data_IF_094309419621
#
_entry.id   IF_094309419621
#
_cell.length_a   1.000
_cell.length_b   1.000
_cell.length_c   1.000
_cell.angle_alpha   90.00
_cell.angle_beta   90.00
_cell.angle_gamma   90.00
#
_symmetry.space_group_name_H-M   'P 1'
#
loop_
_entity.id
_entity.type
_entity.pdbx_description
1 polymer ?
#
# COMPACT_ATOMS: atom_id res chain seq x y z
N UNK A 1 -3.46 -16.80 -5.90
CA UNK A 1 -2.50 -16.05 -4.95
C UNK A 1 -1.84 -16.87 -4.29
N UNK A 2 -2.16 -18.29 -3.79
CA UNK A 2 -1.38 -19.48 -2.96
C UNK A 2 -0.69 -20.10 -4.26
N UNK A 3 -1.34 -20.00 -5.20
CA UNK A 3 -0.01 -20.67 -6.70
C UNK A 3 1.11 -19.76 -6.81
N UNK A 4 0.37 -18.60 -6.93
CA UNK A 4 1.72 -17.61 -6.93
C UNK A 4 2.80 -17.66 -5.68
N UNK A 5 2.49 -18.22 -4.68
CA UNK A 5 3.30 -18.16 -3.60
C UNK A 5 4.16 -19.54 -3.57
N UNK A 6 3.44 -20.24 -4.16
CA UNK A 6 3.80 -21.52 -4.33
C UNK A 6 4.91 -22.13 -5.40
N UNK A 7 5.04 -20.81 -6.18
CA UNK A 7 6.15 -20.75 -7.62
C UNK A 7 6.20 -19.72 -7.84
N UNK A 8 6.59 -18.45 -6.95
CA UNK A 8 7.18 -17.37 -7.11
C UNK A 8 8.04 -17.18 -8.33
N UNK A 9 8.98 -18.00 -8.72
CA UNK A 9 9.89 -18.06 -9.89
C UNK A 9 8.91 -18.51 -11.43
N UNK A 10 7.95 -18.88 -11.62
CA UNK A 10 7.24 -19.33 -12.59
C UNK A 10 6.69 -18.45 -12.71
N UNK A 11 6.72 -17.69 -14.07
CA UNK A 11 6.28 -16.64 -14.46
C UNK A 11 5.08 -17.28 -15.46
N UNK A 12 4.53 -18.14 -16.30
CA UNK A 12 3.35 -18.43 -16.53
C UNK A 12 2.36 -18.23 -14.75
N UNK A 13 2.77 -18.60 -13.72
CA UNK A 13 1.78 -18.14 -12.66
C UNK A 13 1.57 -16.49 -12.66
N UNK A 14 2.99 -16.14 -12.56
CA UNK A 14 3.21 -14.68 -11.27
C UNK A 14 2.55 -13.76 -12.59
N UNK A 15 3.12 -13.47 -14.00
CA UNK A 15 2.17 -12.98 -15.05
C UNK A 15 0.96 -12.90 -15.11
N UNK A 16 0.59 -13.97 -14.86
CA UNK A 16 -1.40 -14.08 -14.88
C UNK A 16 -2.22 -13.84 -13.92
N UNK A 17 -1.24 -13.26 -12.93
CA UNK A 17 -2.59 -13.00 -11.66
C UNK A 17 -3.13 -11.99 -12.11
N UNK A 18 -4.14 -12.04 -12.62
CA UNK A 18 -5.60 -10.80 -12.67
C UNK A 18 -6.99 -11.54 -12.30
N UNK A 19 -7.38 -10.44 -11.39
CA UNK A 19 -8.77 -11.20 -10.30
C UNK A 19 -9.54 -10.28 -11.24
N UNK A 20 -10.87 -10.26 -11.90
CA UNK A 20 -11.83 -9.54 -11.88
C UNK A 20 -13.12 -9.88 -10.83
N UNK A 21 -13.46 -8.81 -9.97
CA UNK A 21 -14.78 -8.80 -9.20
C UNK A 21 -15.72 -8.20 -10.00
N UNK A 22 -16.93 -8.62 -10.17
CA UNK A 22 -17.82 -8.17 -11.19
C UNK A 22 -19.27 -8.29 -10.08
N UNK A 23 -20.10 -7.14 -10.45
CA UNK A 23 -21.73 -7.70 -10.06
C UNK A 23 -21.88 -5.74 -10.19
N UNK A 24 -23.44 -6.19 -9.54
CA UNK A 24 -24.24 -4.75 -9.84
C UNK A 24 -23.84 -3.91 -8.74
N UNK A 25 -24.39 -2.93 -9.48
CA UNK A 25 -24.51 -1.45 -7.86
C UNK A 25 -24.92 -1.90 -6.59
N UNK A 26 -23.73 -1.65 -5.56
CA UNK A 26 -24.73 -2.35 -4.25
C UNK A 26 -23.84 -3.44 -3.58
N UNK A 27 -23.90 -4.81 -4.65
CA UNK A 27 -23.52 -5.98 -4.44
C UNK A 27 -22.25 -6.35 -3.25
N UNK A 28 -22.04 -5.06 -2.72
CA UNK A 28 -20.56 -5.47 -1.74
C UNK A 28 -19.42 -5.77 -2.22
N UNK A 29 -19.37 -5.74 -3.37
CA UNK A 29 -17.88 -5.97 -4.39
C UNK A 29 -16.87 -5.01 -3.74
N UNK A 30 -16.62 -4.02 -3.98
CA UNK A 30 -15.52 -3.30 -2.82
C UNK A 30 -15.65 -3.56 -1.58
N UNK A 31 -16.64 -3.87 -1.10
CA UNK A 31 -16.25 -4.51 0.84
C UNK A 31 -15.61 -5.63 0.64
N UNK A 32 -16.04 -6.11 -0.40
CA UNK A 32 -15.32 -8.05 -0.28
C UNK A 32 -14.05 -8.06 -0.86
N UNK A 33 -13.68 -6.92 -1.65
CA UNK A 33 -11.98 -6.77 -2.22
C UNK A 33 -11.39 -5.91 -0.60
N UNK A 34 -11.79 -5.13 -0.25
CA UNK A 34 -11.56 -4.95 1.46
C UNK A 34 -11.11 -6.05 2.64
N UNK A 35 -12.11 -6.78 2.30
CA UNK A 35 -12.21 -7.90 3.64
C UNK A 35 -10.83 -8.61 3.00
N UNK A 36 -10.55 -9.28 1.93
CA UNK A 36 -9.45 -9.61 1.06
C UNK A 36 -8.17 -9.04 1.17
N UNK A 37 -7.96 -7.52 1.04
CA UNK A 37 -7.06 -7.02 1.51
C UNK A 37 -6.26 -7.25 3.46
N UNK A 38 -7.72 -7.32 3.70
CA UNK A 38 -7.37 -7.09 5.58
C UNK A 38 -6.51 -8.44 5.80
N UNK A 39 -7.46 -9.42 5.37
CA UNK A 39 -7.19 -10.99 4.78
C UNK A 39 -5.42 -11.29 4.68
N UNK A 40 -5.12 -10.39 3.77
CA UNK A 40 -3.95 -11.16 3.45
C UNK A 40 -2.39 -10.56 3.63
N UNK A 41 -2.93 -8.76 4.04
CA UNK A 41 -1.47 -8.23 5.00
C UNK A 41 -2.27 -8.52 6.80
N UNK A 42 -2.90 -9.96 6.85
CA UNK A 42 -2.78 -10.13 8.28
C UNK A 42 -3.20 -8.68 9.58
N UNK A 43 -4.03 -7.88 9.34
CA UNK A 43 -3.80 -6.68 9.49
C UNK A 43 -4.38 -6.73 10.98
N UNK A 44 -3.38 -6.69 12.09
CA UNK A 44 -4.57 -6.24 13.34
C UNK A 44 -4.96 -5.16 13.48
N UNK A 45 -5.81 -5.28 14.12
CA UNK A 45 -7.21 -4.40 14.50
C UNK A 45 -7.07 -4.58 16.28
N UNK A 46 -7.36 -3.71 16.74
CA UNK A 46 -7.21 -3.67 18.13
C UNK A 46 -8.46 -2.65 18.29
N UNK A 47 -9.66 -3.40 19.10
CA UNK A 47 -10.95 -3.19 19.65
C UNK A 47 -10.48 -1.87 20.49
N UNK A 48 -11.66 -0.71 20.28
CA UNK A 48 -11.64 0.83 20.73
C UNK A 48 -12.15 -0.11 22.35
N UNK A 49 -12.93 -0.35 22.72
CA UNK A 49 -13.50 -0.19 23.80
C UNK A 49 -12.93 -1.56 25.00
N UNK A 50 -12.39 -2.83 24.63
CA UNK A 50 -11.66 -3.45 24.83
C UNK A 50 -10.25 -3.80 25.02
N UNK A 51 -9.65 -2.95 24.46
CA UNK A 51 -8.75 -2.89 24.04
C UNK A 51 -7.75 -4.42 23.21
N UNK A 52 -8.62 -5.47 23.14
CA UNK A 52 -8.10 -6.44 22.72
C UNK A 52 -7.92 -6.08 21.36
N UNK A 53 -6.56 -6.98 20.74
CA UNK A 53 -6.02 -6.84 19.57
C UNK A 53 -6.55 -8.20 18.82
N UNK A 54 -6.90 -8.34 17.68
CA UNK A 54 -6.98 -9.35 16.74
C UNK A 54 -6.61 -8.89 15.74
N UNK A 55 -5.82 -10.28 15.27
CA UNK A 55 -5.57 -10.36 13.43
C UNK A 55 -6.77 -10.33 12.82
N UNK A 56 -6.84 -10.42 11.16
CA UNK A 56 -8.21 -10.62 10.77
C UNK A 56 -8.01 -12.18 10.49
N UNK A 57 -7.25 -12.50 10.30
CA UNK A 57 -7.04 -14.01 10.21
C UNK A 57 -7.98 -14.84 11.57
N UNK A 58 -7.74 -14.25 12.43
CA UNK A 58 -8.93 -14.44 13.87
C UNK A 58 -10.31 -14.26 14.02
N UNK A 59 -10.74 -13.25 12.95
CA UNK A 59 -11.63 -12.71 12.65
C UNK A 59 -12.60 -13.80 11.84
N UNK A 60 -12.23 -14.85 10.61
CA UNK A 60 -12.54 -15.63 9.73
C UNK A 60 -12.42 -17.08 10.93
N UNK A 61 -12.31 -17.30 11.60
CA UNK A 61 -12.97 -18.57 12.54
C UNK A 61 -13.84 -19.68 11.74
N UNK A 62 -13.75 -21.16 12.02
CA UNK A 62 -14.49 -21.85 11.87
C UNK A 62 -15.89 -21.39 12.07
N UNK A 63 -16.54 -20.79 13.05
CA UNK A 63 -18.21 -20.03 12.99
C UNK A 63 -18.39 -19.37 11.73
N UNK A 64 -17.42 -18.91 11.18
CA UNK A 64 -17.76 -18.28 9.88
C UNK A 64 -17.51 -18.92 8.63
N UNK A 65 -16.34 -19.25 8.82
CA UNK A 65 -16.22 -20.39 7.39
C UNK A 65 -16.31 -21.60 7.58
N UNK A 66 -17.16 -22.48 7.35
CA UNK A 66 -17.24 -23.93 7.46
C UNK A 66 -16.66 -24.70 6.70
N UNK A 67 -16.06 -23.69 5.83
CA UNK A 67 -15.39 -25.10 4.60
C UNK A 67 -13.90 -25.05 5.24
N UNK A 68 -13.63 -26.22 5.72
CA UNK A 68 -12.63 -26.66 5.87
C UNK A 68 -11.21 -26.39 5.15
N UNK A 69 -11.55 -26.84 3.83
CA UNK A 69 -10.50 -26.26 3.13
C UNK A 69 -9.79 -24.78 2.82
N UNK A 70 -11.19 -23.95 2.67
CA UNK A 70 -11.13 -22.52 2.96
C UNK A 70 -10.38 -21.56 3.95
N UNK A 71 -10.93 -22.42 4.90
CA UNK A 71 -10.24 -21.91 6.35
C UNK A 71 -8.54 -22.39 5.99
N UNK A 72 -8.29 -23.61 5.56
CA UNK A 72 -6.96 -24.18 5.86
C UNK A 72 -5.94 -22.97 4.54
N UNK A 73 -6.53 -22.65 3.18
CA UNK A 73 -6.00 -21.71 2.60
C UNK A 73 -5.88 -20.57 3.14
N UNK A 74 -6.85 -20.11 3.23
CA UNK A 74 -6.61 -18.59 4.31
C UNK A 74 -5.63 -18.38 5.39
N UNK A 75 -5.52 -19.57 6.12
CA UNK A 75 -4.70 -19.79 7.28
C UNK A 75 -2.70 -19.63 6.80
N UNK A 76 -2.96 -20.67 5.33
CA UNK A 76 -1.63 -20.66 4.53
C UNK A 76 -1.13 -19.36 4.00
N UNK A 77 -2.67 -18.64 3.58
CA UNK A 77 -1.99 -17.12 2.39
C UNK A 77 -1.65 -15.92 3.53
N UNK A 78 -1.95 -16.31 4.93
CA UNK A 78 -1.78 -15.25 5.93
C UNK A 78 -0.04 -15.59 6.65
N UNK A 79 0.28 -16.60 6.44
CA UNK A 79 2.05 -16.80 6.75
C UNK A 79 2.66 -16.16 5.74
N UNK A 80 2.05 -15.69 4.71
CA UNK A 80 3.25 -15.10 3.97
C UNK A 80 2.99 -13.96 4.10
N UNK A 81 4.24 -12.68 3.66
CA UNK A 81 4.31 -11.39 3.47
C UNK A 81 3.32 -10.84 2.53
N UNK A 82 2.78 -9.97 2.49
CA UNK A 82 1.55 -9.68 1.36
C UNK A 82 1.74 -7.85 1.93
N UNK A 83 2.35 -6.84 1.21
CA UNK A 83 2.08 -5.31 0.98
C UNK A 83 0.34 -5.88 0.33
N UNK A 84 -0.64 -4.91 0.83
CA UNK A 84 -1.54 -4.96 -0.33
C UNK A 84 -1.81 -2.84 -0.48
N UNK A 85 -2.04 -2.89 -1.83
CA UNK A 85 -2.46 -1.66 -2.11
C UNK A 85 -4.02 -1.76 -2.59
N UNK A 86 -4.61 -0.88 -2.00
CA UNK A 86 -6.41 -0.45 -2.58
C UNK A 86 -6.03 1.09 -2.99
N UNK A 87 -6.89 1.63 -3.86
CA UNK A 87 -7.13 2.65 -3.92
C UNK A 87 -8.19 2.79 -5.15
N UNK A 88 -8.85 3.66 -5.09
CA UNK A 88 -10.20 4.23 -6.12
C UNK A 88 -9.90 5.08 -7.07
N UNK A 89 -9.41 4.78 -8.69
CA UNK A 89 -8.99 5.37 -9.33
C UNK A 89 -10.05 6.46 -9.53
N UNK A 90 -11.45 6.66 -9.48
CA UNK A 90 -11.77 7.55 -9.57
C UNK A 90 -11.52 8.97 -9.32
N UNK A 91 -11.08 9.11 -7.45
CA UNK A 91 -10.91 9.40 -6.45
C UNK A 91 -9.24 10.17 -6.72
N UNK A 92 -8.28 9.45 -7.48
CA UNK A 92 -6.68 9.72 -7.17
C UNK A 92 -6.66 10.04 -8.54
N UNK A 93 -7.52 10.08 -9.53
CA UNK A 93 -7.35 10.66 -10.90
C UNK A 93 -7.36 12.24 -11.20
N UNK A 94 -6.31 12.85 -11.46
CA UNK A 94 -6.72 14.05 -12.22
C UNK A 94 -7.34 13.97 -13.80
N UNK A 95 -8.48 14.61 -14.11
CA UNK A 95 -8.85 15.16 -14.87
C UNK A 95 -8.71 14.75 -16.81
N UNK A 96 -7.32 14.22 -16.45
CA UNK A 96 -6.79 14.47 -18.30
C UNK A 96 -7.11 12.91 -18.67
N UNK A 97 -7.48 12.98 -19.54
CA UNK A 97 -7.70 11.57 -20.38
C UNK A 97 -6.13 11.23 -20.59
N UNK A 98 -5.45 10.63 -20.22
CA UNK A 98 -4.07 10.21 -20.63
C UNK A 98 -3.88 8.84 -20.49
N UNK A 99 -3.57 8.36 -21.22
CA UNK A 99 -3.01 6.61 -21.22
C UNK A 99 -2.38 6.02 -19.85
N UNK A 100 -1.76 7.22 -19.31
CA UNK A 100 -0.78 7.38 -18.10
C UNK A 100 -1.48 7.36 -17.30
N UNK A 101 -2.41 7.58 -16.69
CA UNK A 101 -3.23 8.53 -15.62
C UNK A 101 -3.44 6.94 -14.81
N UNK A 102 -3.66 6.02 -15.22
CA UNK A 102 -4.10 4.63 -14.36
C UNK A 102 -2.55 4.11 -13.82
N UNK A 103 -1.34 4.70 -14.41
CA UNK A 103 -0.33 4.30 -14.27
C UNK A 103 0.39 5.28 -12.82
N UNK A 104 -0.19 6.48 -13.23
CA UNK A 104 0.71 7.80 -12.44
C UNK A 104 -0.34 7.97 -10.84
N UNK A 105 -1.86 6.90 -11.38
CA UNK A 105 -2.16 6.62 -9.81
C UNK A 105 -2.00 5.75 -9.12
N UNK A 106 -1.01 4.73 -9.63
CA UNK A 106 -0.70 3.58 -9.25
C UNK A 106 0.44 4.11 -8.23
N UNK A 107 1.58 4.32 -9.33
CA UNK A 107 3.23 4.84 -8.74
C UNK A 107 2.50 6.14 -7.32
N UNK A 108 1.81 6.85 -7.73
CA UNK A 108 1.37 7.88 -6.43
C UNK A 108 0.93 6.90 -5.16
N UNK A 109 0.23 6.19 -5.45
CA UNK A 109 -0.46 5.16 -4.54
C UNK A 109 0.75 4.40 -3.58
N UNK A 110 1.54 4.12 -4.84
CA UNK A 110 2.83 3.02 -4.40
C UNK A 110 3.62 3.47 -3.75
N UNK A 111 4.05 4.72 -4.21
CA UNK A 111 5.11 6.13 -3.37
C UNK A 111 4.67 5.80 -1.91
N UNK A 112 3.37 6.79 -1.91
CA UNK A 112 2.38 6.92 -0.44
C UNK A 112 2.59 5.64 0.55
N UNK A 113 2.48 4.70 -0.05
CA UNK A 113 2.47 3.07 0.80
C UNK A 113 4.03 2.76 1.50
N UNK A 114 5.12 3.20 0.48
CA UNK A 114 6.36 2.74 0.92
C UNK A 114 6.97 4.33 1.99
N UNK A 115 6.11 5.30 1.87
CA UNK A 115 6.39 6.58 2.34
C UNK A 115 6.83 7.67 1.65
N UNK A 116 7.17 7.54 0.62
CA UNK A 116 7.47 8.12 -0.03
C UNK A 116 6.76 9.49 -0.90
N UNK A 117 7.21 10.40 -1.27
CA UNK A 117 5.85 11.42 -2.30
C UNK A 117 5.34 11.02 -3.08
N UNK A 118 4.09 11.14 -2.98
CA UNK A 118 3.06 10.54 -4.29
C UNK A 118 2.91 11.60 -5.20
N UNK A 119 2.34 13.11 -4.97
CA UNK A 119 2.05 14.17 -5.42
C UNK A 119 3.67 14.46 -6.58
N UNK A 120 5.10 14.07 -6.22
CA UNK A 120 5.93 14.53 -7.03
C UNK A 120 6.97 13.40 -7.23
N UNK A 121 7.29 12.64 -8.62
CA UNK A 121 7.35 11.42 -8.73
C UNK A 121 9.30 11.57 -8.50
N UNK A 122 9.52 12.82 -8.76
CA UNK A 122 11.05 13.09 -8.55
C UNK A 122 11.66 13.60 -7.57
N UNK A 123 10.65 13.94 -6.94
CA UNK A 123 11.12 13.72 -4.62
C UNK A 123 10.66 12.74 -4.21
N UNK A 124 10.29 11.85 -4.66
CA UNK A 124 9.90 10.34 -4.32
C UNK A 124 11.75 9.58 -5.15
N UNK A 125 11.80 9.54 -6.30
CA UNK A 125 13.19 9.08 -6.75
C UNK A 125 14.38 9.23 -6.08
N UNK A 126 14.26 11.08 -5.55
CA UNK A 126 15.18 11.51 -4.68
C UNK A 126 15.40 10.67 -2.99
N UNK A 127 14.35 10.42 -2.08
CA UNK A 127 14.31 9.84 -1.21
C UNK A 127 14.48 8.31 -1.63
N UNK A 128 14.27 7.45 -2.54
CA UNK A 128 14.58 6.15 -2.78
C UNK A 128 16.07 6.25 -2.70
N UNK A 129 16.99 6.98 -3.63
CA UNK A 129 18.16 7.17 -3.50
C UNK A 129 18.70 7.47 -2.21
N UNK A 130 18.55 8.34 -1.48
CA UNK A 130 19.11 8.78 0.02
C UNK A 130 19.16 7.71 0.70
N UNK A 131 17.30 7.14 0.74
CA UNK A 131 17.05 5.50 1.40
C UNK A 131 18.48 4.94 0.39
N UNK A 132 18.31 4.39 -0.32
CA UNK A 132 19.53 3.27 -0.52
C UNK A 132 20.90 3.87 -0.49
N UNK A 133 21.38 4.70 -0.18
CA UNK A 133 22.74 5.29 0.56
C UNK A 133 22.81 5.17 2.28
N UNK A 134 21.28 4.84 2.67
CA UNK A 134 21.43 5.07 4.26
C UNK A 134 21.45 6.09 4.98
N UNK A 135 20.98 7.11 4.22
CA UNK A 135 21.44 8.79 4.35
C UNK A 135 19.89 9.56 4.70
N UNK A 136 19.09 8.82 4.28
CA UNK A 136 17.96 9.63 4.49
C UNK A 136 16.55 10.29 5.46
N UNK A 137 17.47 9.22 6.98
CA UNK A 137 16.78 9.50 8.28
C UNK A 137 17.73 11.19 8.63
N UNK A 138 18.94 10.90 7.89
CA UNK A 138 19.64 11.88 8.76
C UNK A 138 19.72 13.55 7.71
N UNK A 139 19.21 12.96 6.17
CA UNK A 139 18.45 14.18 5.85
C UNK A 139 17.43 15.24 6.18
N UNK A 140 16.24 14.11 6.49
CA UNK A 140 15.51 14.54 7.12
C UNK A 140 15.79 15.27 8.51
N UNK A 141 16.47 15.06 9.42
CA UNK A 141 17.11 15.65 10.35
C UNK A 141 17.36 17.00 10.39
N UNK A 142 18.00 16.98 9.66
CA UNK A 142 18.70 18.14 9.02
C UNK A 142 17.80 18.79 8.30
N UNK A 143 17.24 18.62 7.31
CA UNK A 143 15.84 19.64 6.85
C UNK A 143 15.05 19.99 7.50
N UNK A 144 14.71 19.24 9.17
CA UNK A 144 13.76 19.71 10.70
C UNK A 144 14.67 20.77 10.96
N UNK A 145 16.05 20.55 11.28
CA UNK A 145 17.00 21.66 12.23
C UNK A 145 16.54 22.87 11.26
N UNK A 146 17.04 22.39 10.03
CA UNK A 146 17.02 24.09 9.47
C UNK A 146 15.93 25.06 9.23
N UNK A 147 14.52 23.91 8.96
CA UNK A 147 12.95 24.85 8.19
C UNK A 147 12.11 24.93 9.36
N UNK A 148 12.10 24.36 10.73
CA UNK A 148 11.28 23.90 11.96
C UNK A 148 10.28 23.27 11.49
N UNK A 149 9.64 22.88 10.59
CA UNK A 149 8.53 21.42 9.27
C UNK A 149 9.53 20.01 9.47
N UNK A 150 9.02 19.61 9.26
CA UNK A 150 9.36 18.18 8.74
C UNK A 150 8.99 17.74 7.42
N UNK A 151 10.20 17.16 7.18
CA UNK A 151 10.44 16.69 5.47
C UNK A 151 9.25 16.94 4.83
N UNK A 152 8.35 15.77 5.34
CA UNK A 152 6.52 14.80 5.25
C UNK A 152 6.09 16.06 4.79
N UNK A 153 6.08 16.75 6.04
CA UNK A 153 4.89 18.22 5.55
C UNK A 153 5.35 18.79 4.30
N UNK A 154 6.90 19.70 4.01
CA UNK A 154 6.77 20.39 2.92
C UNK A 154 7.38 19.65 1.75
N UNK A 155 7.89 18.55 1.49
CA UNK A 155 8.12 18.05 0.35
C UNK A 155 7.57 17.50 -0.53
N UNK A 156 5.86 18.05 -0.54
CA UNK A 156 5.24 18.24 -2.23
C UNK A 156 5.17 20.07 -2.76
N UNK A 157 5.52 20.12 -1.46
CA UNK A 157 6.00 22.17 -1.64
C UNK A 157 7.11 22.59 -2.20
N UNK A 158 7.90 21.43 -3.31
CA UNK A 158 9.62 21.48 -3.24
C UNK A 158 9.93 22.55 -3.94
N UNK A 159 8.99 22.98 -5.39
CA UNK A 159 9.38 23.76 -5.91
C UNK A 159 9.42 25.06 -5.38
N UNK A 160 8.77 25.33 -3.96
CA UNK A 160 8.78 26.52 -3.48
C UNK A 160 10.28 26.27 -2.39
N UNK A 161 10.62 24.96 -2.14
CA UNK A 161 11.84 24.89 -0.87
C UNK A 161 13.21 24.46 -1.90
N UNK A 162 13.24 24.77 -2.98
CA UNK A 162 14.69 24.44 -3.56
C UNK A 162 15.54 24.92 -2.94
N UNK A 163 15.87 25.98 -2.31
CA UNK A 163 17.35 26.59 -1.72
C UNK A 163 17.15 25.73 -0.22
N UNK A 164 16.24 25.28 0.41
CA UNK A 164 16.29 24.65 1.94
C UNK A 164 16.89 23.37 1.33
N UNK A 165 16.31 22.78 0.53
CA UNK A 165 16.88 21.45 0.15
C UNK A 165 18.39 21.27 0.08
N UNK A 166 18.89 22.20 -0.39
CA UNK A 166 20.10 22.77 -1.32
C UNK A 166 20.64 22.84 0.26
N UNK A 167 20.56 23.40 1.44
CA UNK A 167 21.38 23.54 2.76
C UNK A 167 21.34 22.36 3.69
N UNK A 168 20.45 21.01 3.49
CA UNK A 168 20.04 20.15 4.36
C UNK A 168 20.81 18.87 3.82
#
# INVERSE_FOLDING_TARGET
YLAAMDSPHDAAVTDRMGVRVSGFFGSGKSHFIKILSYLLENLEAQNPQTGEKRTASKFFDHTKIKDAMLQADIQRAVQGTADVILFNIDAKADSKTDRDAILQVFLRVFNEKLGFSGDAPHIADMERYLLSKGVLDTFKQAFTASNGSTWEQERDAVDFLRDDIVVA
#
